data_IF_352392680091
#
_entry.id   IF_352392680091
#
_cell.length_a   1.000
_cell.length_b   1.000
_cell.length_c   1.000
_cell.angle_alpha   90.00
_cell.angle_beta   90.00
_cell.angle_gamma   90.00
#
_symmetry.space_group_name_H-M   'P 1'
#
loop_
_entity.id
_entity.type
_entity.pdbx_description
1 polymer ?
#
# COMPACT_ATOMS: atom_id res chain seq x y z
N UNK A 1 -49.04 48.68 33.77
CA UNK A 1 -47.78 49.31 32.40
C UNK A 1 -47.82 48.47 31.11
N UNK A 2 -48.20 48.96 29.89
CA UNK A 2 -47.74 48.42 28.83
C UNK A 2 -48.33 47.33 28.45
N UNK A 3 -49.46 46.82 27.50
CA UNK A 3 -50.27 47.61 27.11
C UNK A 3 -49.06 47.52 25.23
N UNK A 4 -50.14 46.55 24.15
CA UNK A 4 -50.22 46.49 22.95
C UNK A 4 -49.61 45.65 22.29
N UNK A 5 -50.49 44.49 21.75
CA UNK A 5 -50.49 43.92 20.69
C UNK A 5 -50.28 44.82 19.59
N UNK A 6 -49.65 44.72 18.42
CA UNK A 6 -49.33 44.87 16.86
C UNK A 6 -47.82 43.69 16.58
N UNK A 7 -48.46 43.98 14.79
CA UNK A 7 -49.21 43.87 13.71
C UNK A 7 -48.67 42.88 13.20
N UNK A 8 -49.36 42.68 12.04
CA UNK A 8 -49.25 41.85 10.83
C UNK A 8 -47.82 42.69 9.79
N UNK A 9 -47.06 41.37 9.29
CA UNK A 9 -46.79 41.80 7.85
C UNK A 9 -45.76 40.26 7.74
N UNK A 10 -46.59 39.29 6.51
CA UNK A 10 -46.34 39.43 5.35
C UNK A 10 -44.72 39.54 4.81
N UNK A 11 -44.29 38.44 3.93
CA UNK A 11 -43.29 38.20 2.81
C UNK A 11 -41.96 38.85 2.82
N UNK A 12 -40.65 38.04 2.92
CA UNK A 12 -38.98 38.81 2.33
C UNK A 12 -38.52 37.87 2.31
N UNK A 13 -38.50 36.83 1.03
CA UNK A 13 -37.11 36.49 0.98
C UNK A 13 -35.95 37.08 0.64
N UNK A 14 -35.04 36.49 1.67
CA UNK A 14 -33.86 37.19 1.88
C UNK A 14 -32.79 36.51 0.83
N UNK A 15 -32.18 37.36 -0.10
CA UNK A 15 -31.16 36.71 -1.26
C UNK A 15 -30.26 36.14 -0.39
N UNK A 16 -29.64 34.95 -0.26
CA UNK A 16 -28.01 34.78 -0.74
C UNK A 16 -26.93 35.96 -1.59
N UNK A 17 -26.56 36.97 -0.88
CA UNK A 17 -25.12 37.46 -1.77
C UNK A 17 -24.25 36.83 -1.18
N UNK A 18 -23.35 36.11 -2.72
CA UNK A 18 -22.10 35.67 -2.75
C UNK A 18 -21.09 36.46 -3.02
N UNK A 19 -20.51 36.89 -1.49
CA UNK A 19 -18.93 37.28 -0.95
C UNK A 19 -17.94 37.46 -1.72
N UNK A 20 -17.46 38.04 -2.69
CA UNK A 20 -16.05 37.93 -3.38
C UNK A 20 -14.88 37.43 -2.28
N UNK A 21 -14.78 35.87 -2.36
CA UNK A 21 -13.39 35.51 -1.88
C UNK A 21 -11.68 36.28 -2.49
N UNK A 22 -11.81 37.46 -1.70
CA UNK A 22 -10.33 37.82 -1.84
C UNK A 22 -9.25 36.80 -1.48
N UNK A 23 -8.20 36.40 -2.38
CA UNK A 23 -6.92 36.07 -1.94
C UNK A 23 -6.67 35.46 -0.71
N UNK A 24 -6.64 33.62 -0.32
CA UNK A 24 -5.93 32.90 0.22
C UNK A 24 -4.52 33.32 -0.66
N UNK A 25 -3.51 33.90 0.08
CA UNK A 25 -2.33 33.80 0.02
C UNK A 25 -1.59 31.89 0.58
N UNK A 26 -0.86 31.64 -0.31
CA UNK A 26 -0.93 29.92 0.09
C UNK A 26 0.36 30.61 0.37
N UNK A 27 0.81 30.28 2.09
CA UNK A 27 1.92 30.15 2.44
C UNK A 27 3.01 29.04 1.72
N UNK A 28 3.74 29.38 1.31
CA UNK A 28 4.82 27.93 0.70
C UNK A 28 5.74 27.81 1.95
N UNK A 29 5.39 27.02 1.99
CA UNK A 29 6.29 26.61 3.17
C UNK A 29 7.32 25.69 2.69
N UNK A 30 8.63 26.64 2.64
CA UNK A 30 9.88 26.11 1.89
C UNK A 30 10.64 24.95 2.72
N UNK A 31 10.59 23.75 2.67
CA UNK A 31 11.26 22.88 2.92
C UNK A 31 12.72 22.99 3.39
N UNK A 32 13.32 23.11 4.02
CA UNK A 32 14.91 22.96 4.36
C UNK A 32 15.11 21.26 4.83
N UNK A 33 16.07 20.99 4.23
CA UNK A 33 17.11 19.93 4.79
C UNK A 33 16.42 18.73 4.87
N UNK A 34 16.57 17.38 3.89
CA UNK A 34 17.09 15.99 4.18
C UNK A 34 16.53 15.30 5.47
N UNK A 35 15.03 15.93 6.19
CA UNK A 35 14.40 15.17 6.66
C UNK A 35 13.41 14.17 7.14
N UNK A 36 14.07 12.70 6.89
CA UNK A 36 13.12 11.70 6.98
C UNK A 36 11.48 11.65 6.81
N UNK A 37 10.87 11.87 6.07
CA UNK A 37 9.43 12.11 5.88
C UNK A 37 8.51 10.39 6.07
N UNK A 38 8.17 10.43 6.76
CA UNK A 38 7.28 9.09 7.08
C UNK A 38 5.93 8.85 6.83
N UNK A 39 5.57 7.68 6.29
CA UNK A 39 4.36 7.81 5.73
C UNK A 39 3.27 7.70 6.90
N UNK A 40 2.62 7.83 6.76
CA UNK A 40 0.85 7.78 7.63
C UNK A 40 0.08 6.32 7.44
N UNK A 41 0.32 5.45 8.47
CA UNK A 41 -0.50 4.24 8.13
C UNK A 41 -1.54 3.89 7.56
N UNK A 42 -3.00 4.93 8.10
CA UNK A 42 -4.11 5.02 7.71
C UNK A 42 -4.63 5.39 6.52
N UNK A 43 -3.59 6.43 5.82
CA UNK A 43 -3.70 7.26 4.37
C UNK A 43 -2.92 7.04 3.56
N UNK A 44 -1.66 6.62 3.97
CA UNK A 44 -0.31 6.69 3.14
C UNK A 44 0.33 7.90 2.61
N UNK A 45 -0.33 8.86 3.56
CA UNK A 45 0.35 10.55 2.95
C UNK A 45 1.58 10.27 3.43
N UNK A 46 2.76 11.34 3.22
CA UNK A 46 4.02 11.81 3.43
C UNK A 46 3.61 12.98 4.71
N UNK A 47 3.96 12.53 5.87
CA UNK A 47 4.20 12.96 6.86
C UNK A 47 5.75 13.26 7.27
N UNK A 48 5.71 14.68 7.57
CA UNK A 48 6.89 15.22 8.37
C UNK A 48 7.49 15.09 9.89
N UNK A 49 8.09 13.78 10.55
CA UNK A 49 8.12 13.33 12.04
C UNK A 49 8.07 14.36 12.77
N UNK A 50 9.04 15.85 12.19
CA UNK A 50 9.38 16.89 13.35
C UNK A 50 8.81 17.63 13.60
N UNK A 51 7.72 18.07 12.61
CA UNK A 51 6.54 19.15 12.09
C UNK A 51 5.37 18.50 12.80
N UNK A 52 4.48 17.38 12.45
CA UNK A 52 3.50 16.73 13.25
C UNK A 52 2.90 17.36 14.48
N UNK A 53 2.19 17.59 14.62
CA UNK A 53 1.15 17.38 16.15
C UNK A 53 0.97 16.16 16.19
N UNK A 54 0.18 15.26 15.33
CA UNK A 54 -0.43 14.42 15.63
C UNK A 54 0.54 12.82 15.74
N UNK A 55 0.84 12.47 16.42
CA UNK A 55 1.46 10.90 16.77
C UNK A 55 0.91 10.35 17.99
N UNK A 56 1.10 8.76 18.09
CA UNK A 56 0.58 7.72 18.84
C UNK A 56 1.73 7.31 18.94
N UNK A 57 1.84 6.23 20.14
CA UNK A 57 2.91 4.72 20.51
C UNK A 57 1.76 3.85 20.41
N UNK A 58 2.44 2.83 19.70
CA UNK A 58 1.90 1.33 19.70
C UNK A 58 2.94 0.53 19.71
N UNK A 59 3.26 -0.75 20.60
CA UNK A 59 4.13 -1.55 20.86
C UNK A 59 5.24 -1.05 21.16
N UNK A 60 5.47 0.02 21.99
CA UNK A 60 6.51 0.79 22.01
C UNK A 60 7.54 1.51 20.63
N UNK A 61 6.76 1.91 19.61
CA UNK A 61 7.18 2.10 18.18
C UNK A 61 6.32 3.77 17.75
N UNK A 62 7.22 4.66 17.91
CA UNK A 62 5.73 5.96 17.53
C UNK A 62 5.37 6.06 16.11
N UNK A 63 4.16 6.34 15.91
CA UNK A 63 3.61 6.25 14.57
C UNK A 63 3.02 8.17 14.42
N UNK A 64 3.43 8.31 13.27
CA UNK A 64 2.97 9.54 12.61
C UNK A 64 1.67 10.14 11.56
N UNK A 65 0.85 10.79 11.96
CA UNK A 65 -0.25 11.17 11.43
C UNK A 65 -0.33 12.42 10.71
N UNK A 66 -1.13 12.82 9.88
CA UNK A 66 -1.20 13.65 8.91
C UNK A 66 -2.49 14.69 9.04
N UNK A 67 -3.49 13.64 9.95
CA UNK A 67 -4.01 14.66 10.86
C UNK A 67 -4.72 13.68 12.40
N UNK A 68 -5.48 14.97 12.95
CA UNK A 68 -6.14 13.90 14.11
C UNK A 68 -7.32 12.83 13.22
N UNK A 69 -8.25 12.89 12.55
CA UNK A 69 -8.63 11.96 12.05
C UNK A 69 -7.82 10.81 11.57
N UNK A 70 -7.19 10.70 11.13
CA UNK A 70 -5.89 9.33 11.18
C UNK A 70 -5.49 9.00 12.00
N UNK A 71 -5.20 9.83 13.02
CA UNK A 71 -4.73 9.69 14.51
C UNK A 71 -5.57 8.76 15.22
N UNK A 72 -6.67 8.71 15.37
CA UNK A 72 -7.82 8.51 15.91
C UNK A 72 -8.67 6.97 15.17
N UNK A 73 -8.61 7.24 13.91
CA UNK A 73 -8.83 5.45 13.13
C UNK A 73 -7.16 4.50 13.79
N UNK A 74 -5.99 5.09 13.73
CA UNK A 74 -5.20 4.29 14.28
C UNK A 74 -5.31 3.75 15.49
N UNK A 75 -5.59 4.56 16.56
CA UNK A 75 -5.95 4.51 17.64
C UNK A 75 -7.29 3.23 18.44
N UNK A 76 -8.10 3.22 17.24
CA UNK A 76 -9.42 2.68 17.25
C UNK A 76 -8.89 0.92 16.90
N UNK A 77 -7.98 1.15 15.24
CA UNK A 77 -8.16 -0.25 15.07
C UNK A 77 -6.33 -0.41 14.69
N UNK A 78 -5.60 -0.21 15.82
CA UNK A 78 -3.88 -0.04 15.20
C UNK A 78 -3.36 -1.74 14.41
N UNK A 79 -4.00 -3.07 14.87
CA UNK A 79 -3.29 -4.14 14.18
C UNK A 79 -3.80 -3.73 12.81
N UNK A 80 -4.94 -3.28 12.38
CA UNK A 80 -5.12 -3.32 11.11
C UNK A 80 -3.85 -2.58 10.07
N UNK A 81 -3.70 -1.55 10.96
CA UNK A 81 -2.25 -0.45 10.26
C UNK A 81 -1.03 -0.99 10.38
N UNK A 82 -0.70 -1.93 11.25
CA UNK A 82 0.52 -1.99 11.60
C UNK A 82 1.46 -3.45 11.32
N UNK A 83 0.45 -4.54 10.56
CA UNK A 83 0.60 -5.31 9.83
C UNK A 83 1.55 -5.28 8.29
N UNK A 84 0.86 -4.31 7.40
CA UNK A 84 0.91 -4.25 6.02
C UNK A 84 2.60 -3.64 6.42
N UNK A 85 3.10 -2.74 7.39
CA UNK A 85 4.06 -2.11 7.36
C UNK A 85 5.87 -2.48 7.85
N UNK A 86 5.89 -3.23 8.97
CA UNK A 86 6.58 -3.76 9.34
C UNK A 86 7.30 -5.14 9.43
N UNK A 87 6.36 -5.76 8.53
CA UNK A 87 6.35 -7.52 8.54
C UNK A 87 6.94 -7.74 7.17
N UNK A 88 6.74 -6.59 5.99
CA UNK A 88 6.79 -6.18 4.57
C UNK A 88 8.72 -6.24 4.14
N UNK A 89 8.70 -5.37 5.73
CA UNK A 89 10.35 -4.93 5.36
C UNK A 89 11.67 -5.99 6.23
N UNK A 90 10.68 -7.03 7.10
CA UNK A 90 11.52 -7.85 7.95
C UNK A 90 11.62 -9.06 7.98
N UNK A 91 10.18 -9.67 7.10
CA UNK A 91 10.31 -11.36 7.32
C UNK A 91 11.37 -11.71 6.01
N UNK A 92 12.63 -12.11 6.44
CA UNK A 92 13.65 -13.54 5.69
C UNK A 92 13.35 -13.64 4.60
N UNK A 93 13.93 -12.38 3.56
CA UNK A 93 14.53 -13.01 2.07
C UNK A 93 16.17 -13.71 2.49
N UNK A 94 16.16 -14.81 2.29
CA UNK A 94 17.69 -15.29 2.38
C UNK A 94 19.01 -14.57 1.68
N UNK A 95 19.97 -14.49 2.90
CA UNK A 95 21.17 -13.85 2.97
C UNK A 95 21.55 -14.21 1.44
N UNK A 96 21.61 -13.35 0.57
CA UNK A 96 22.70 -13.97 -0.68
C UNK A 96 21.14 -13.32 -2.03
N UNK A 97 20.18 -13.28 -1.54
CA UNK A 97 19.46 -12.75 -2.70
C UNK A 97 19.67 -11.54 -3.80
N UNK A 98 19.50 -11.62 -4.31
CA UNK A 98 19.73 -10.76 -5.96
C UNK A 98 18.29 -9.99 -5.50
N UNK A 99 18.58 -8.76 -5.44
CA UNK A 99 18.13 -7.32 -5.82
C UNK A 99 17.66 -6.74 -7.14
N UNK A 100 16.77 -6.26 -7.38
CA UNK A 100 17.16 -5.54 -9.27
C UNK A 100 16.35 -4.05 -8.96
N UNK A 101 16.67 -3.44 -9.56
CA UNK A 101 15.80 -2.23 -10.23
C UNK A 101 14.88 -2.42 -10.73
N UNK A 102 13.58 -2.15 -11.02
CA UNK A 102 12.61 -2.06 -12.14
C UNK A 102 13.26 -1.25 -13.18
N UNK A 103 13.29 -0.64 -12.73
CA UNK A 103 13.97 0.87 -14.20
C UNK A 103 15.20 -0.01 -14.47
N UNK A 104 16.40 -0.43 -13.81
CA UNK A 104 17.88 -0.29 -14.23
C UNK A 104 18.44 -2.00 -13.98
N UNK A 105 17.39 -2.72 -14.57
CA UNK A 105 17.97 -4.75 -14.72
C UNK A 105 19.63 -4.41 -15.17
N UNK A 106 20.36 -4.14 -15.16
CA UNK A 106 21.80 -4.43 -14.76
C UNK A 106 22.45 -3.85 -13.28
N UNK A 107 21.59 -3.20 -12.80
CA UNK A 107 22.04 -3.44 -11.02
C UNK A 107 21.27 -4.48 -10.25
N UNK A 108 22.13 -5.53 -10.28
CA UNK A 108 22.05 -6.33 -9.49
C UNK A 108 22.66 -6.62 -7.89
N UNK A 109 22.14 -6.06 -6.70
CA UNK A 109 22.76 -6.19 -5.72
C UNK A 109 21.98 -7.87 -4.55
N UNK A 110 23.35 -7.79 -3.41
CA UNK A 110 22.50 -8.44 -2.44
C UNK A 110 22.02 -7.65 -1.41
N UNK A 111 20.52 -8.29 -0.87
CA UNK A 111 20.19 -7.55 0.05
C UNK A 111 18.90 -5.97 -0.29
N UNK A 112 18.63 -6.01 0.38
CA UNK A 112 17.55 -4.64 0.35
C UNK A 112 18.39 -3.66 0.55
N UNK A 113 17.92 -2.10 -0.25
CA UNK A 113 18.74 -1.09 -0.59
C UNK A 113 18.11 -0.11 -1.60
N UNK A 114 18.28 0.92 -1.98
CA UNK A 114 18.06 2.07 -2.97
C UNK A 114 18.84 1.84 -3.85
N UNK A 115 18.41 1.71 -5.59
CA UNK A 115 19.51 2.08 -6.27
C UNK A 115 20.22 3.25 -6.38
N UNK A 116 21.17 3.62 -6.82
CA UNK A 116 22.74 3.91 -7.09
C UNK A 116 21.83 5.16 -7.90
N UNK A 117 21.43 4.73 -9.29
CA UNK A 117 21.04 5.88 -10.49
C UNK A 117 19.86 6.05 -10.41
N UNK A 118 18.40 5.96 -9.88
CA UNK A 118 17.20 6.56 -9.42
C UNK A 118 16.74 6.39 -8.57
N UNK A 119 17.54 5.93 -7.11
CA UNK A 119 17.16 5.99 -6.10
C UNK A 119 16.14 5.55 -5.15
N UNK A 120 15.00 4.51 -6.72
CA UNK A 120 13.86 3.96 -6.25
C UNK A 120 14.22 2.32 -5.28
N UNK A 121 13.51 1.66 -4.74
CA UNK A 121 13.81 0.34 -3.63
C UNK A 121 14.23 -0.87 -4.84
N UNK A 122 15.35 -1.51 -4.74
CA UNK A 122 15.25 -2.29 -5.12
C UNK A 122 14.01 -4.09 -4.70
N UNK A 123 13.85 -4.59 -5.88
CA UNK A 123 13.01 -5.90 -5.61
C UNK A 123 13.48 -7.13 -5.79
N UNK A 124 13.32 -8.23 -4.97
CA UNK A 124 13.92 -9.23 -5.05
C UNK A 124 13.73 -9.91 -6.20
N UNK A 125 14.74 -10.65 -7.09
CA UNK A 125 14.34 -10.92 -8.80
C UNK A 125 13.94 -12.41 -8.63
N UNK A 126 13.56 -13.00 -7.56
CA UNK A 126 13.08 -14.52 -6.48
C UNK A 126 11.49 -14.59 -5.64
N UNK A 127 10.82 -12.90 -5.55
CA UNK A 127 9.57 -13.33 -5.33
C UNK A 127 8.48 -14.03 -5.35
N UNK A 128 8.52 -15.30 -5.59
CA UNK A 128 7.95 -16.65 -6.22
C UNK A 128 8.11 -17.66 -5.02
N UNK A 129 8.99 -17.69 -4.15
CA UNK A 129 9.05 -19.00 -3.09
C UNK A 129 8.83 -19.17 -2.05
N UNK A 130 8.35 -17.52 -1.33
CA UNK A 130 7.97 -17.65 0.10
C UNK A 130 6.62 -17.08 0.67
N UNK A 131 5.41 -17.25 -0.79
CA UNK A 131 4.62 -17.36 -0.26
C UNK A 131 3.94 -18.68 -1.03
N UNK A 132 3.71 -19.33 0.32
CA UNK A 132 3.31 -20.98 0.12
C UNK A 132 2.36 -21.20 -1.08
N UNK A 133 2.69 -22.22 -1.85
CA UNK A 133 1.94 -22.47 -3.40
C UNK A 133 0.33 -21.83 -3.64
N UNK A 134 0.13 -21.35 -3.89
CA UNK A 134 -0.74 -20.56 -4.27
C UNK A 134 -1.88 -21.28 -4.51
N UNK A 135 -3.25 -21.45 -3.99
CA UNK A 135 -4.15 -22.40 -3.83
C UNK A 135 -4.51 -22.63 -5.53
N UNK A 136 -4.40 -21.27 -6.40
CA UNK A 136 -4.16 -21.40 -7.81
C UNK A 136 -3.56 -22.41 -8.07
N UNK A 137 -2.07 -22.27 -8.02
CA UNK A 137 -1.16 -23.11 -8.82
C UNK A 137 -1.28 -24.76 -8.10
N UNK A 138 -1.57 -24.70 -7.06
CA UNK A 138 -2.40 -25.91 -6.58
C UNK A 138 -3.25 -27.15 -7.35
N UNK A 139 -4.29 -26.02 -7.64
CA UNK A 139 -5.43 -26.61 -8.33
C UNK A 139 -5.44 -26.79 -10.10
N UNK A 140 -4.34 -25.90 -10.56
CA UNK A 140 -3.91 -25.77 -11.84
C UNK A 140 -2.81 -27.41 -11.96
N UNK A 141 -1.71 -27.18 -11.14
CA UNK A 141 -0.88 -28.62 -10.96
C UNK A 141 -1.62 -29.97 -10.62
N UNK A 142 -2.72 -30.16 -9.95
CA UNK A 142 -3.63 -31.06 -9.75
C UNK A 142 -4.34 -31.41 -10.97
N UNK A 143 -4.92 -30.44 -11.71
CA UNK A 143 -5.88 -30.86 -12.85
C UNK A 143 -5.02 -30.95 -14.17
N UNK A 144 -2.90 -30.69 -14.19
CA UNK A 144 -2.48 -30.68 -15.25
C UNK A 144 -2.00 -32.51 -14.93
N UNK A 145 -2.05 -32.84 -13.59
CA UNK A 145 -1.15 -33.83 -13.36
C UNK A 145 -2.52 -35.16 -13.56
N UNK A 146 -3.71 -34.72 -13.37
CA UNK A 146 -4.93 -36.00 -13.43
C UNK A 146 -5.41 -35.79 -14.72
N UNK A 147 -5.27 -35.26 -15.90
CA UNK A 147 -5.03 -34.95 -17.33
C UNK A 147 -4.09 -35.96 -17.46
N UNK A 148 -3.03 -35.71 -17.35
CA UNK A 148 -1.30 -36.51 -17.69
C UNK A 148 -1.74 -37.98 -17.41
N UNK A 149 -2.11 -38.47 -16.64
CA UNK A 149 -2.69 -39.65 -15.94
C UNK A 149 -3.46 -40.51 -17.11
N UNK A 150 -4.44 -39.67 -17.59
CA UNK A 150 -5.56 -39.94 -18.12
C UNK A 150 -5.39 -40.20 -19.47
N UNK A 151 -4.42 -39.35 -20.18
CA UNK A 151 -3.80 -39.37 -21.70
C UNK A 151 -2.77 -40.58 -21.67
N UNK A 152 -1.83 -40.48 -20.27
CA UNK A 152 -0.66 -41.72 -20.92
C UNK A 152 -0.82 -42.91 -20.91
N UNK A 153 -2.00 -43.34 -20.94
CA UNK A 153 -2.81 -44.42 -21.32
C UNK A 153 -2.74 -44.50 -22.48
N UNK A 154 -3.59 -43.63 -23.16
CA UNK A 154 -4.43 -43.58 -24.49
C UNK A 154 -2.80 -43.22 -25.49
N UNK A 155 -2.25 -42.47 -24.85
CA UNK A 155 -0.79 -42.15 -26.13
C UNK A 155 0.13 -43.35 -26.03
N UNK A 156 0.51 -44.00 -25.01
CA UNK A 156 1.00 -45.56 -24.95
C UNK A 156 0.42 -46.49 -26.08
N UNK A 157 -0.65 -46.50 -26.04
CA UNK A 157 -1.29 -47.26 -26.68
C UNK A 157 -1.53 -47.10 -27.93
N UNK A 158 -1.32 -45.71 -28.37
CA UNK A 158 -1.49 -45.02 -29.69
C UNK A 158 -0.29 -45.15 -30.54
N UNK A 159 1.09 -44.60 -29.95
CA UNK A 159 2.70 -44.75 -30.06
C UNK A 159 3.52 -45.09 -29.53
N UNK A 160 2.77 -46.02 -28.38
CA UNK A 160 3.80 -47.02 -28.11
C UNK A 160 4.42 -47.85 -29.12
N UNK A 161 3.65 -48.69 -29.99
CA UNK A 161 3.83 -49.58 -30.73
C UNK A 161 5.21 -48.77 -31.88
N UNK A 162 5.50 -47.23 -31.99
CA UNK A 162 6.42 -47.15 -32.69
C UNK A 162 7.55 -46.81 -31.62
N UNK A 163 7.44 -46.76 -30.54
CA UNK A 163 8.63 -46.83 -29.60
C UNK A 163 9.35 -48.35 -29.12
N UNK A 164 8.69 -49.50 -29.29
CA UNK A 164 9.18 -50.27 -28.96
C UNK A 164 9.53 -51.20 -30.43
N UNK A 165 9.49 -50.85 -31.35
CA UNK A 165 10.83 -51.12 -32.45
C UNK A 165 9.96 -52.66 -33.30
N UNK A 166 9.04 -53.40 -33.02
CA UNK A 166 8.55 -54.19 -33.54
C UNK A 166 7.93 -54.12 -34.85
#
# INVERSE_FOLDING_TARGET
>A
MNDKQAAKTHEGHARHDHGTHAGHGHHHHEPATDAGTVKDPVCGMTVDPHTTTHRAQYQGKPYYFCSSGCQSKFMAEPAKYVEPATARNAEAVPEGTIYTCPMHPEIRQVGPGSCPICGMALEPVVATAETGPSHELVDMTRRFWIGLVLTLPVFILEMGGHLTGL
#
